data_IF_746483711067
#
_entry.id   IF_746483711067
#
_cell.length_a   1.000
_cell.length_b   1.000
_cell.length_c   1.000
_cell.angle_alpha   90.00
_cell.angle_beta   90.00
_cell.angle_gamma   90.00
#
_symmetry.space_group_name_H-M   'P 1'
#
loop_
_entity.id
_entity.type
_entity.pdbx_description
1 polymer ?
#
# COMPACT_ATOMS: atom_id res chain seq x y z
N UNK A 1 12.46 5.89 2.46
CA UNK A 1 11.62 4.52 1.94
C UNK A 1 10.29 5.36 1.43
N UNK A 2 10.01 4.76 0.50
CA UNK A 2 8.40 4.95 0.73
C UNK A 2 7.39 4.33 1.12
N UNK A 3 5.99 4.90 1.44
CA UNK A 3 5.71 4.40 2.29
C UNK A 3 4.77 3.06 2.36
N UNK A 4 4.22 2.92 0.93
CA UNK A 4 4.01 1.28 0.39
C UNK A 4 5.11 0.11 0.59
N UNK A 5 6.18 0.24 0.48
CA UNK A 5 7.33 -0.42 1.19
C UNK A 5 7.58 -0.61 1.99
N UNK A 6 7.25 0.28 2.70
CA UNK A 6 7.48 0.56 4.66
C UNK A 6 6.65 -0.52 5.15
N UNK A 7 5.18 0.03 4.79
CA UNK A 7 4.20 -1.35 5.25
C UNK A 7 4.14 -2.84 4.80
N UNK A 8 4.90 -3.20 3.97
CA UNK A 8 5.26 -4.09 3.45
C UNK A 8 6.42 -4.50 4.40
N UNK A 9 7.69 -4.08 4.34
CA UNK A 9 8.27 -4.30 5.83
C UNK A 9 8.12 -4.47 6.78
N UNK A 10 7.25 -3.84 7.51
CA UNK A 10 6.41 -3.66 8.82
C UNK A 10 6.13 -4.88 8.96
N UNK A 11 4.99 -5.29 8.24
CA UNK A 11 4.58 -7.53 8.03
C UNK A 11 5.33 -8.33 8.41
N UNK A 12 6.67 -8.07 7.55
CA UNK A 12 7.88 -8.77 7.45
C UNK A 12 7.94 -9.45 5.98
N UNK A 13 6.69 -9.01 5.38
CA UNK A 13 6.78 -9.35 3.97
C UNK A 13 8.22 -9.41 2.88
N UNK A 14 8.20 -10.72 2.15
CA UNK A 14 8.53 -10.45 0.95
C UNK A 14 7.95 -9.94 -0.20
N UNK A 15 8.47 -9.05 -1.69
CA UNK A 15 7.58 -7.92 -2.03
C UNK A 15 6.43 -9.10 -3.11
N UNK A 16 7.21 -10.43 -2.77
CA UNK A 16 6.12 -11.48 -4.01
C UNK A 16 4.83 -11.92 -2.84
N UNK A 17 5.22 -12.07 -1.70
CA UNK A 17 4.20 -12.35 -0.85
C UNK A 17 3.16 -11.54 -0.28
N UNK A 18 3.61 -9.93 -0.56
CA UNK A 18 2.36 -8.82 -0.45
C UNK A 18 1.89 -8.81 -1.78
N UNK A 19 2.56 -9.04 -3.05
CA UNK A 19 2.15 -8.64 -4.31
C UNK A 19 0.83 -10.23 -4.61
N UNK A 20 0.84 -11.12 -3.49
CA UNK A 20 -0.07 -12.03 -3.42
C UNK A 20 -1.27 -11.81 -2.81
N UNK A 21 -1.12 -11.21 -2.05
CA UNK A 21 -1.85 -10.68 -0.92
C UNK A 21 -2.59 -9.56 -1.18
N UNK A 22 -1.94 -8.68 -2.17
CA UNK A 22 -2.80 -7.23 -2.70
C UNK A 22 -3.07 -7.68 -4.19
N UNK A 23 -3.18 -8.97 -4.65
CA UNK A 23 -4.11 -9.58 -5.78
C UNK A 23 -3.00 -8.76 -7.29
N UNK A 24 -2.13 -8.17 -7.45
CA UNK A 24 -1.15 -8.34 -8.16
C UNK A 24 0.46 -8.70 -8.89
N UNK A 25 0.60 -9.33 -8.97
CA UNK A 25 1.90 -9.27 -10.14
C UNK A 25 3.54 -8.54 -9.13
N UNK A 26 4.29 -9.39 -8.26
CA UNK A 26 5.52 -8.98 -8.12
C UNK A 26 6.21 -8.02 -9.16
N UNK A 27 6.40 -8.19 -10.40
CA UNK A 27 6.47 -6.51 -11.05
C UNK A 27 5.86 -5.23 -10.93
N UNK A 28 4.22 -5.17 -10.80
CA UNK A 28 3.27 -4.41 -10.44
C UNK A 28 3.15 -3.59 -8.75
N UNK A 29 3.48 -4.74 -7.67
CA UNK A 29 4.06 -4.06 -6.67
C UNK A 29 5.06 -3.03 -6.59
N UNK A 30 6.21 -3.83 -7.20
CA UNK A 30 7.56 -3.22 -7.05
C UNK A 30 7.33 -1.89 -7.88
N UNK A 31 6.31 -1.73 -9.17
CA UNK A 31 6.01 -0.33 -9.81
C UNK A 31 5.90 0.44 -9.13
N UNK A 32 4.58 -0.21 -7.89
CA UNK A 32 3.77 1.02 -7.43
C UNK A 32 4.79 1.41 -5.93
N UNK A 33 5.53 0.61 -5.16
CA UNK A 33 6.00 0.89 -4.27
C UNK A 33 7.58 2.18 -4.80
N UNK A 34 7.67 2.34 -6.17
CA UNK A 34 8.84 3.21 -6.56
C UNK A 34 7.87 4.25 -7.12
N UNK A 35 6.56 4.30 -7.84
CA UNK A 35 5.69 5.23 -8.37
C UNK A 35 4.33 5.56 -7.75
N UNK A 36 4.39 5.74 -6.42
CA UNK A 36 2.96 5.94 -5.67
C UNK A 36 1.51 6.44 -6.13
N UNK A 37 2.09 7.58 -7.24
CA UNK A 37 1.82 7.91 -8.22
C UNK A 37 0.58 7.31 -9.69
N UNK A 38 1.35 6.28 -9.74
CA UNK A 38 0.94 5.04 -10.76
C UNK A 38 0.16 4.04 -10.13
N UNK A 39 -0.19 4.28 -9.11
CA UNK A 39 -1.41 3.51 -8.11
C UNK A 39 -2.17 3.00 -8.78
N UNK A 40 -3.50 2.64 -9.60
CA UNK A 40 -4.58 2.80 -9.45
C UNK A 40 -5.68 2.85 -8.40
N UNK A 41 -6.63 3.41 -8.37
CA UNK A 41 -7.64 3.90 -7.35
C UNK A 41 -8.50 2.34 -6.70
N UNK A 42 -8.11 1.49 -6.81
CA UNK A 42 -8.66 0.23 -6.77
C UNK A 42 -7.86 -0.44 -6.15
N UNK A 43 -6.29 -0.66 -6.01
CA UNK A 43 -5.28 -0.86 -5.59
C UNK A 43 -5.21 -0.33 -4.16
N UNK A 44 -4.96 0.89 -4.30
CA UNK A 44 -4.91 1.89 -3.03
C UNK A 44 -6.08 1.26 -2.08
N UNK A 45 -7.51 1.46 -2.25
CA UNK A 45 -8.27 1.22 -1.53
C UNK A 45 -7.63 -0.13 -0.48
N UNK A 46 -7.97 -1.20 -1.90
CA UNK A 46 -7.26 -2.90 -0.89
C UNK A 46 -5.97 -2.59 -0.11
N UNK A 47 -4.78 -1.60 -0.63
CA UNK A 47 -3.74 -1.58 -0.09
C UNK A 47 -4.05 -0.53 1.51
N UNK A 48 -4.63 0.09 1.42
CA UNK A 48 -5.42 0.75 2.69
C UNK A 48 -6.20 0.14 3.77
N UNK A 49 -6.94 -0.88 3.62
CA UNK A 49 -7.47 -1.74 3.90
C UNK A 49 -6.79 -2.94 4.88
N UNK A 50 -5.66 -3.10 3.99
CA UNK A 50 -4.96 -4.31 4.08
C UNK A 50 -3.76 -4.71 5.02
N UNK A 51 -3.35 -3.35 4.71
CA UNK A 51 -2.29 -2.05 5.43
C UNK A 51 -2.73 -1.70 7.01
N UNK A 52 -3.91 -1.09 7.58
CA UNK A 52 -5.12 -0.27 7.86
C UNK A 52 -4.45 1.30 7.68
N UNK A 53 -3.70 1.87 6.93
CA UNK A 53 -3.49 2.88 6.80
C UNK A 53 -4.62 3.90 5.90
N UNK A 54 -4.01 5.28 5.68
CA UNK A 54 -4.83 6.14 5.33
C UNK A 54 -4.50 6.07 3.60
N UNK A 55 -5.16 6.51 2.32
CA UNK A 55 -4.25 7.00 0.90
C UNK A 55 -3.42 7.89 0.78
N UNK A 56 -3.40 9.19 1.85
CA UNK A 56 -2.43 10.20 1.57
C UNK A 56 -1.28 9.69 1.88
N UNK A 57 -1.11 9.44 2.75
CA UNK A 57 0.26 7.95 3.20
C UNK A 57 0.69 7.11 2.37
N UNK A 58 0.24 6.29 1.77
CA UNK A 58 0.40 5.55 0.30
C UNK A 58 0.84 6.02 -0.75
N UNK A 59 0.28 7.69 -1.00
CA UNK A 59 0.80 8.19 -1.80
C UNK A 59 1.77 9.41 -1.70
N UNK A 60 2.45 9.09 -1.03
CA UNK A 60 3.68 10.20 -0.05
C UNK A 60 2.99 11.75 0.03
N UNK A 61 1.98 11.54 0.18
CA UNK A 61 1.25 13.35 0.16
C UNK A 61 1.49 13.41 1.60
N UNK A 62 1.59 12.80 2.67
CA UNK A 62 1.86 13.20 3.95
C UNK A 62 2.95 11.68 5.02
N UNK A 63 3.57 12.28 5.98
CA UNK A 63 4.34 11.41 7.02
C UNK A 63 3.73 10.86 8.07
N UNK A 64 1.93 11.38 8.20
CA UNK A 64 1.61 10.77 8.97
C UNK A 64 0.72 9.42 8.79
N UNK A 65 1.02 8.33 9.08
CA UNK A 65 0.23 6.94 9.38
C UNK A 65 -0.54 7.13 10.16
N UNK A 66 -1.50 7.72 10.01
CA UNK A 66 -2.99 7.40 10.34
C UNK A 66 -3.96 6.29 10.45
N UNK A 67 -4.43 5.28 11.16
CA UNK A 67 -5.96 4.61 10.51
C UNK A 67 -6.72 5.35 9.48
N UNK A 68 -6.48 4.74 8.10
CA UNK A 68 -7.83 5.31 7.40
C UNK A 68 -9.26 4.47 8.29
N UNK A 69 -9.89 5.52 8.46
CA UNK A 69 -11.34 5.15 8.96
C UNK A 69 -12.35 4.44 8.05
N UNK A 70 -12.57 3.19 8.18
CA UNK A 70 -13.24 2.38 7.61
C UNK A 70 -14.68 2.48 7.78
N UNK A 71 -15.33 3.08 6.79
CA UNK A 71 -16.35 3.33 7.29
C UNK A 71 -17.32 1.78 7.07
N UNK A 72 -17.50 1.06 8.16
CA UNK A 72 -17.64 -0.15 8.32
C UNK A 72 -19.30 -0.20 7.68
N UNK A 73 -19.54 -0.01 6.43
CA UNK A 73 -20.90 -0.84 5.55
C UNK A 73 -21.03 -1.82 5.64
#
# INVERSE_FOLDING_TARGET
>A
MKNLASERTRLGLKQAEAASKLAVSPKTLAKYENEPASMPGDFIIRACRFYLCNASYLLDMCEERSLGTAVLQ
#
